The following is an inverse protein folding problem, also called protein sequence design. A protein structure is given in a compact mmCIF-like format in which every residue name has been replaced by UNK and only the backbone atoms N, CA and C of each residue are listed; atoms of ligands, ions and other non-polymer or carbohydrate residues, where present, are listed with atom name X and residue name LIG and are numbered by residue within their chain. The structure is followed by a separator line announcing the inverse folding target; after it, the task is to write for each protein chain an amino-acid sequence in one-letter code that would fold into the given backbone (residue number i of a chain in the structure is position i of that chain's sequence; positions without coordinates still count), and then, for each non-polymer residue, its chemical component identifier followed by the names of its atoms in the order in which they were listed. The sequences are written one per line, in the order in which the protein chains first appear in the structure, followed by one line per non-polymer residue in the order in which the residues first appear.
data_IF_122078977232
#
_entry.id   IF_122078977232
#
_cell.length_a   1.000
_cell.length_b   1.000
_cell.length_c   1.000
_cell.angle_alpha   90.00
_cell.angle_beta   90.00
_cell.angle_gamma   90.00
#
_symmetry.space_group_name_H-M   'P 1'
#
loop_
_entity.id
_entity.type
_entity.pdbx_description
1 polymer ?
#
# COMPACT_ATOMS: atom_id res chain seq x y z
N UNK A 1 -4.47 13.04 7.15
CA UNK A 1 -3.65 11.92 8.38
C UNK A 1 -3.62 11.82 10.09
N UNK A 2 -3.30 11.47 10.28
CA UNK A 2 -3.37 11.15 11.83
C UNK A 2 -2.17 12.37 11.86
N UNK A 3 -0.94 12.34 11.45
CA UNK A 3 -0.04 13.32 12.30
C UNK A 3 0.29 14.44 11.28
N UNK A 4 0.02 15.89 12.04
CA UNK A 4 -0.02 17.40 11.36
C UNK A 4 1.44 18.12 11.33
N UNK A 5 2.44 16.82 11.42
CA UNK A 5 3.84 17.02 11.16
C UNK A 5 4.06 16.77 9.52
N UNK A 6 3.37 16.26 8.96
CA UNK A 6 3.45 15.56 7.93
C UNK A 6 3.33 17.23 6.42
N UNK A 7 4.43 17.06 6.04
CA UNK A 7 4.34 18.40 5.18
C UNK A 7 3.18 18.05 3.68
N UNK A 8 4.16 16.56 3.20
CA UNK A 8 3.60 16.66 2.25
C UNK A 8 3.69 14.78 1.97
N UNK A 9 2.16 14.14 1.29
CA UNK A 9 3.21 12.94 0.95
C UNK A 9 2.57 12.06 -0.46
N UNK A 10 3.90 11.35 -0.57
CA UNK A 10 3.86 10.87 -2.09
C UNK A 10 3.31 9.07 -1.43
N UNK A 11 2.16 8.53 -2.34
CA UNK A 11 1.93 6.93 -1.84
C UNK A 11 2.24 6.14 -3.10
N UNK A 12 2.53 5.11 -3.10
CA UNK A 12 2.97 3.73 -4.22
C UNK A 12 2.34 3.13 -3.91
N UNK A 13 1.36 2.52 -4.71
CA UNK A 13 0.52 1.06 -4.86
C UNK A 13 -0.23 1.14 -3.52
N UNK A 14 -0.25 1.84 -2.56
CA UNK A 14 -0.77 1.99 -1.37
C UNK A 14 -2.40 1.83 -1.65
N UNK A 15 -2.79 1.25 0.03
CA UNK A 15 -4.12 0.75 0.03
C UNK A 15 -5.03 2.31 1.35
N UNK A 16 -6.41 2.02 0.99
CA UNK A 16 -7.15 2.43 2.14
C UNK A 16 -7.62 2.17 2.61
N UNK A 17 -8.04 0.81 2.45
CA UNK A 17 -9.20 0.00 3.35
C UNK A 17 -8.69 -1.57 3.37
N UNK A 18 -8.02 -2.45 4.24
CA UNK A 18 -7.91 -3.13 4.31
C UNK A 18 -8.79 -4.54 4.04
N UNK A 19 -9.95 -4.50 4.20
CA UNK A 19 -11.10 -5.59 4.43
C UNK A 19 -11.20 -5.68 2.90
N UNK A 20 -11.45 -4.29 2.29
CA UNK A 20 -11.52 -4.28 0.68
C UNK A 20 -10.47 -4.59 -0.27
N UNK A 21 -9.08 -4.49 0.35
CA UNK A 21 -8.08 -5.07 -0.65
C UNK A 21 -7.92 -6.86 -0.30
N UNK A 22 -7.99 -7.36 1.25
CA UNK A 22 -7.82 -8.33 1.21
C UNK A 22 -9.12 -9.24 0.39
N UNK A 23 -10.36 -8.63 0.19
CA UNK A 23 -11.22 -9.64 -0.46
C UNK A 23 -10.78 -9.21 -1.86
N UNK A 24 -10.43 -8.48 -2.24
CA UNK A 24 -9.42 -8.68 -3.77
C UNK A 24 -8.42 -9.74 -3.65
N UNK A 25 -7.58 -9.64 -2.78
CA UNK A 25 -6.34 -10.58 -2.76
C UNK A 25 -6.76 -12.16 -2.60
N UNK A 26 -7.91 -12.21 -1.75
CA UNK A 26 -8.43 -13.82 -1.68
C UNK A 26 -9.99 -13.74 -2.30
N UNK A 27 -9.88 -13.70 -3.82
CA UNK A 27 -10.99 -14.01 -3.94
C UNK A 27 -11.88 -15.60 -3.80
N UNK A 28 -13.26 -15.47 -3.56
CA UNK A 28 -13.92 -16.09 -3.36
C UNK A 28 -14.12 -16.83 -2.15
N UNK A 29 -15.13 -17.58 -1.86
CA UNK A 29 -15.32 -18.03 -0.47
C UNK A 29 -14.20 -18.81 0.25
N UNK A 30 -13.41 -20.02 -0.43
CA UNK A 30 -12.47 -20.64 -0.14
C UNK A 30 -11.16 -19.67 0.37
N UNK A 31 -10.77 -19.17 -0.61
CA UNK A 31 -9.89 -17.57 -0.20
C UNK A 31 -9.78 -16.97 0.75
N UNK A 32 -10.98 -16.55 0.64
CA UNK A 32 -11.68 -15.34 1.38
C UNK A 32 -11.50 -16.37 3.30
N UNK A 33 -12.02 -17.50 3.37
CA UNK A 33 -12.22 -18.34 4.35
C UNK A 33 -10.70 -19.04 4.87
N UNK A 34 -9.56 -19.39 3.62
CA UNK A 34 -8.16 -19.52 4.60
C UNK A 34 -8.03 -18.46 4.76
N UNK A 35 -7.87 -17.04 4.44
CA UNK A 35 -7.24 -15.44 4.93
C UNK A 35 -7.78 -15.69 6.39
N UNK A 36 -9.37 -15.45 6.64
CA UNK A 36 -9.67 -15.20 7.87
C UNK A 36 -9.67 -16.15 8.97
N UNK A 37 -9.93 -17.75 8.58
CA UNK A 37 -9.29 -19.16 9.30
C UNK A 37 -7.31 -18.72 9.77
N UNK A 38 -6.76 -18.06 9.02
CA UNK A 38 -5.37 -17.53 9.22
C UNK A 38 -5.11 -16.40 10.62
N UNK A 39 -6.05 -15.78 10.61
CA UNK A 39 -6.49 -14.44 11.34
C UNK A 39 -6.70 -14.83 12.60
N UNK A 40 -8.11 -15.63 12.76
CA UNK A 40 -8.68 -16.46 13.92
C UNK A 40 -7.31 -17.29 14.47
N UNK A 41 -6.96 -18.25 13.82
CA UNK A 41 -5.93 -19.65 14.38
C UNK A 41 -5.07 -18.22 15.12
N UNK A 42 -4.43 -16.48 14.20
CA UNK A 42 -3.28 -16.16 14.95
C UNK A 42 -3.80 -15.37 16.63
N UNK A 43 -5.54 -15.62 16.40
CA UNK A 43 -5.71 -14.46 17.66
C UNK A 43 -5.68 -15.26 18.39
N UNK A 44 -6.29 -16.47 18.31
CA UNK A 44 -6.15 -17.68 19.78
C UNK A 44 -5.08 -18.11 20.01
N UNK A 45 -3.67 -18.57 19.18
CA UNK A 45 -2.54 -18.67 19.88
C UNK A 45 -1.88 -17.69 20.63
N UNK A 46 -2.09 -16.44 19.98
CA UNK A 46 -1.54 -15.33 21.17
C UNK A 46 -2.57 -15.28 22.22
N UNK A 47 -3.55 -15.35 22.32
CA UNK A 47 -4.54 -15.67 23.67
C UNK A 47 -3.79 -16.74 24.27
N UNK A 48 -3.69 -18.10 23.95
CA UNK A 48 -3.69 -19.01 24.55
C UNK A 48 -2.06 -19.08 25.30
N UNK A 49 -1.26 -18.76 24.41
CA UNK A 49 0.27 -18.66 24.55
C UNK A 49 1.54 -17.40 24.80
N UNK A 50 0.23 -16.36 25.11
CA UNK A 50 1.48 -15.37 24.68
C UNK A 50 1.73 -14.57 23.86
N UNK A 51 2.25 -14.93 22.97
CA UNK A 51 2.61 -15.04 21.89
C UNK A 51 2.80 -14.61 20.48
N UNK A 52 3.05 -14.17 19.34
CA UNK A 52 2.87 -14.31 18.73
C UNK A 52 2.76 -15.55 17.84
N UNK A 53 1.91 -15.83 16.69
CA UNK A 53 2.04 -16.77 15.75
C UNK A 53 2.79 -16.11 14.90
N UNK A 54 3.54 -17.12 13.55
CA UNK A 54 4.22 -17.08 12.47
C UNK A 54 3.26 -16.84 11.56
N UNK A 55 3.54 -17.02 10.54
CA UNK A 55 2.81 -17.28 9.16
C UNK A 55 3.17 -17.08 8.10
N UNK A 56 3.33 -17.87 6.86
CA UNK A 56 4.00 -18.14 5.72
C UNK A 56 3.22 -16.18 4.69
N UNK A 57 4.09 -15.25 4.20
CA UNK A 57 3.75 -13.66 3.28
C UNK A 57 2.80 -14.36 2.51
N UNK A 58 2.72 -15.09 1.73
CA UNK A 58 2.06 -15.83 0.70
C UNK A 58 0.27 -16.06 1.63
N UNK A 59 0.40 -16.14 2.74
CA UNK A 59 -0.65 -16.60 2.97
C UNK A 59 -1.85 -14.95 3.60
N UNK A 60 -0.81 -14.70 3.90
CA UNK A 60 -1.07 -12.98 3.97
C UNK A 60 -1.37 -12.20 2.76
N UNK A 61 -0.26 -11.93 1.43
CA UNK A 61 -0.47 -11.45 0.50
C UNK A 61 -0.34 -12.59 -0.74
N UNK A 62 -1.00 -13.01 -1.47
CA UNK A 62 -0.81 -13.73 -2.64
C UNK A 62 -0.30 -13.40 -4.13
N UNK A 63 0.96 -13.07 -3.41
CA UNK A 63 1.52 -12.47 -4.95
C UNK A 63 1.67 -13.28 -5.80
N UNK A 64 1.11 -13.12 -7.41
CA UNK A 64 1.21 -14.25 -8.30
C UNK A 64 2.94 -14.44 -8.88
N UNK A 65 3.26 -15.90 -8.88
CA UNK A 65 4.41 -16.36 -9.34
C UNK A 65 5.21 -15.44 -9.97
N UNK A 66 4.37 -15.02 -11.04
CA UNK A 66 5.60 -14.19 -12.34
C UNK A 66 5.86 -12.75 -11.55
N UNK A 67 5.54 -12.58 -10.69
CA UNK A 67 5.66 -11.34 -10.06
C UNK A 67 6.56 -11.29 -8.81
N UNK A 68 7.19 -12.86 -8.54
CA UNK A 68 7.94 -13.07 -7.11
C UNK A 68 9.10 -12.84 -7.52
N UNK A 69 9.92 -12.93 -8.85
CA UNK A 69 11.48 -12.47 -9.86
C UNK A 69 11.83 -11.16 -8.73
N UNK A 70 10.39 -9.96 -8.87
CA UNK A 70 10.88 -8.76 -8.75
C UNK A 70 11.02 -8.72 -7.04
N UNK A 71 10.69 -9.54 -6.04
CA UNK A 71 10.98 -9.83 -4.94
C UNK A 71 12.45 -9.46 -4.16
N UNK A 72 13.22 -8.30 -3.44
CA UNK A 72 14.58 -8.13 -3.57
C UNK A 72 14.84 -9.13 -2.71
N UNK A 73 16.36 -9.41 -3.06
CA UNK A 73 17.21 -10.62 -2.08
C UNK A 73 17.23 -10.58 -0.80
N UNK A 74 16.67 -11.70 -0.17
CA UNK A 74 16.56 -11.76 1.73
C UNK A 74 15.10 -11.00 1.96
N UNK A 75 13.93 -11.02 1.40
CA UNK A 75 12.54 -10.55 1.77
C UNK A 75 12.16 -11.69 2.91
N UNK A 76 11.51 -11.43 3.89
CA UNK A 76 10.89 -11.87 5.02
C UNK A 76 9.93 -12.39 4.20
N UNK A 77 10.06 -13.77 4.78
CA UNK A 77 9.34 -14.59 3.89
C UNK A 77 7.87 -15.50 5.11
N UNK A 78 8.35 -15.05 6.46
CA UNK A 78 7.27 -15.12 7.84
C UNK A 78 6.90 -13.63 8.44
N UNK A 79 5.64 -13.72 8.90
CA UNK A 79 5.36 -12.21 9.59
C UNK A 79 4.13 -13.19 10.74
N UNK A 80 4.18 -11.74 12.02
CA UNK A 80 3.01 -12.48 12.80
C UNK A 80 1.66 -11.92 12.25
N UNK A 81 0.79 -13.40 12.17
CA UNK A 81 -0.68 -13.15 12.19
C UNK A 81 -1.42 -11.81 12.76
N UNK A 82 -0.63 -11.21 13.56
CA UNK A 82 -1.01 -9.65 13.87
C UNK A 82 -0.58 -8.43 12.97
N UNK A 83 0.55 -9.01 11.98
CA UNK A 83 0.67 -8.27 10.82
C UNK A 83 -0.41 -7.88 9.95
N UNK A 84 -1.50 -9.49 9.49
CA UNK A 84 -2.22 -9.56 9.01
C UNK A 84 -3.68 -8.72 9.33
N UNK A 85 -3.18 -8.75 10.65
CA UNK A 85 -4.92 -8.33 11.47
C UNK A 85 -4.41 -6.34 11.37
N UNK A 86 -3.37 -6.18 11.54
CA UNK A 86 -3.29 -4.63 11.56
C UNK A 86 -3.19 -4.04 9.80
N UNK A 87 -3.43 -5.25 8.99
CA UNK A 87 -3.23 -4.55 7.81
C UNK A 87 -4.64 -4.58 6.98
N UNK A 88 -5.66 -5.59 8.07
CA UNK A 88 -7.24 -5.65 7.45
C UNK A 88 -7.45 -4.70 8.16
N UNK A 89 -7.29 -4.48 9.40
CA UNK A 89 -7.81 -2.92 10.11
C UNK A 89 -7.21 -1.65 9.79
N UNK A 90 -6.76 -1.90 8.72
CA UNK A 90 -6.31 -0.65 8.04
C UNK A 90 -7.35 0.63 7.58
N UNK A 91 -7.59 1.60 8.24
CA UNK A 91 -8.73 2.53 6.89
C UNK A 91 -7.68 4.04 6.74
N UNK A 92 -6.69 4.26 6.05
CA UNK A 92 -6.12 5.30 5.38
C UNK A 92 -7.56 6.49 4.81
N UNK A 93 -8.32 5.64 4.61
CA UNK A 93 -9.09 6.45 3.71
C UNK A 93 -10.34 7.00 4.64
N UNK A 94 -10.26 6.70 5.41
CA UNK A 94 -11.25 7.29 6.64
C UNK A 94 -10.71 8.53 6.88
N UNK A 95 -9.59 8.86 7.34
CA UNK A 95 -8.50 10.24 7.55
C UNK A 95 -7.87 11.02 6.78
N UNK A 96 -7.76 10.74 4.98
CA UNK A 96 -7.08 11.20 4.29
C UNK A 96 -7.49 12.59 3.86
N UNK A 97 -8.75 12.97 4.03
CA UNK A 97 -9.02 14.43 3.99
C UNK A 97 -8.46 15.21 4.92
N UNK A 98 -8.02 14.86 5.83
CA UNK A 98 -7.40 15.64 7.04
C UNK A 98 -5.65 15.83 6.46
N UNK A 99 -5.36 15.06 5.61
CA UNK A 99 -4.70 15.82 4.65
C UNK A 99 -4.06 17.16 4.59
N UNK A 100 -5.40 17.37 3.71
CA UNK A 100 -5.87 19.15 2.84
C UNK A 100 -5.78 19.60 4.56
N UNK A 101 -5.13 20.92 3.96
CA UNK A 101 -4.46 21.56 2.62
C UNK A 101 -3.05 21.01 2.22
N UNK A 102 -2.37 19.72 2.70
CA UNK A 102 -1.21 19.77 2.30
C UNK A 102 -1.39 18.85 1.26
N UNK A 103 -0.51 18.71 0.35
CA UNK A 103 -0.49 18.07 -0.82
C UNK A 103 -0.11 16.71 -1.10
N UNK A 104 -1.12 16.00 -1.37
CA UNK A 104 -0.76 14.88 -1.67
C UNK A 104 -0.89 14.01 -3.21
N UNK A 105 0.05 13.23 -3.57
CA UNK A 105 0.19 12.45 -4.73
C UNK A 105 0.20 10.92 -4.35
N UNK A 106 -0.51 10.60 -5.20
CA UNK A 106 -1.33 8.86 -5.48
C UNK A 106 -0.72 8.64 -6.75
N UNK A 107 -0.07 7.00 -6.37
CA UNK A 107 0.94 6.69 -7.57
C UNK A 107 0.24 5.40 -7.65
N UNK A 108 -0.47 4.64 -8.79
CA UNK A 108 -0.78 3.57 -8.90
C UNK A 108 -0.70 2.88 -10.17
N UNK A 109 -0.56 1.44 -10.58
CA UNK A 109 -0.50 0.26 -12.02
C UNK A 109 -2.42 1.14 -12.06
N UNK A 110 -2.41 0.79 -13.36
CA UNK A 110 -3.92 0.77 -13.88
C UNK A 110 -4.78 -0.64 -14.04
N UNK A 111 -3.65 -1.60 -13.59
CA UNK A 111 -3.63 -2.76 -13.60
C UNK A 111 -2.85 -3.29 -12.71
N UNK A 112 -3.09 -3.83 -11.18
CA UNK A 112 -2.28 -3.85 -10.61
C UNK A 112 -2.76 -5.27 -9.61
N UNK A 113 -2.12 -6.28 -9.93
CA UNK A 113 -2.13 -7.73 -9.49
C UNK A 113 -2.38 -7.87 -8.09
N UNK A 114 -1.36 -7.43 -7.26
CA UNK A 114 -1.36 -7.48 -6.07
C UNK A 114 -2.10 -6.47 -4.92
N UNK A 115 -2.27 -5.54 -5.51
CA UNK A 115 -3.55 -4.05 -4.92
C UNK A 115 -3.68 -3.86 -5.32
N UNK A 116 -5.29 -3.78 -5.83
CA UNK A 116 -6.28 -3.48 -6.26
C UNK A 116 -6.15 -1.51 -6.32
N UNK A 117 -6.12 -1.53 -7.97
CA UNK A 117 -6.38 -0.26 -8.32
C UNK A 117 -7.54 0.16 -7.25
N UNK A 118 -8.07 -0.14 -7.41
CA UNK A 118 -9.52 0.83 -6.86
C UNK A 118 -8.92 1.38 -5.37
N UNK A 119 -7.91 0.50 -4.66
CA UNK A 119 -7.74 1.48 -3.28
C UNK A 119 -7.60 2.71 -3.35
N UNK A 120 -6.32 2.70 -4.36
CA UNK A 120 -6.24 4.42 -4.53
C UNK A 120 -6.76 5.16 -5.25
N UNK A 121 -7.74 5.07 -5.87
CA UNK A 121 -8.80 5.56 -6.49
C UNK A 121 -10.61 5.93 -5.62
N UNK A 122 -10.52 5.01 -4.67
CA UNK A 122 -11.42 5.82 -3.41
C UNK A 122 -10.71 6.46 -2.12
N UNK A 123 -9.23 6.26 -2.12
CA UNK A 123 -8.36 7.41 -1.61
C UNK A 123 -8.76 8.50 -2.13
N UNK A 124 -8.60 9.15 -3.46
CA UNK A 124 -8.50 10.29 -4.08
C UNK A 124 -9.60 11.06 -3.92
N UNK A 125 -10.82 9.76 -3.95
CA UNK A 125 -12.28 10.63 -3.66
C UNK A 125 -12.38 11.63 -2.64
N UNK A 126 -11.65 10.55 -1.39
CA UNK A 126 -12.42 11.12 0.12
C UNK A 126 -11.04 12.54 0.46
N UNK A 127 -10.01 12.52 -0.64
CA UNK A 127 -9.00 13.56 -0.06
C UNK A 127 -9.50 14.90 -0.47
N UNK A 128 -8.52 15.83 0.35
CA UNK A 128 -8.96 16.95 0.33
C UNK A 128 -8.25 17.37 -1.05
N UNK A 129 -8.17 18.58 -1.10
CA UNK A 129 -6.80 19.05 -2.56
C UNK A 129 -5.87 20.17 -1.33
N UNK A 130 -4.44 19.85 -1.97
CA UNK A 130 -4.21 19.83 -3.36
C UNK A 130 -4.18 18.13 -3.51
N UNK A 131 -4.94 17.04 -4.58
CA UNK A 131 -4.97 15.84 -4.60
C UNK A 131 -4.44 15.58 -6.04
N UNK A 132 -3.43 15.11 -6.10
CA UNK A 132 -3.13 14.19 -7.74
C UNK A 132 -3.04 12.24 -7.82
N UNK A 133 -3.84 11.84 -8.22
CA UNK A 133 -4.05 10.48 -8.83
C UNK A 133 -3.20 10.45 -10.14
N UNK A 134 -2.33 9.86 -10.28
CA UNK A 134 -1.92 9.18 -11.74
C UNK A 134 -1.85 7.32 -11.70
N UNK A 135 -2.47 7.51 -13.28
CA UNK A 135 -2.78 5.48 -12.67
C UNK A 135 -1.79 5.42 -13.98
N UNK A 136 -1.17 4.41 -14.12
CA UNK A 136 0.41 4.17 -15.00
C UNK A 136 -0.29 2.91 -15.39
N UNK A 137 -0.15 2.74 -17.41
CA UNK A 137 -0.36 1.43 -17.89
C UNK A 137 0.90 1.09 -18.18
N UNK A 138 0.88 -0.34 -18.45
CA UNK A 138 1.83 -1.05 -18.85
C UNK A 138 3.19 -1.29 -17.75
N UNK A 139 2.72 -1.04 -16.27
CA UNK A 139 3.24 -1.55 -15.06
C UNK A 139 2.07 -2.31 -14.28
N UNK A 140 2.61 -3.53 -13.62
CA UNK A 140 1.96 -4.03 -12.58
C UNK A 140 2.43 -3.41 -11.25
N UNK A 141 2.61 -4.24 -9.60
CA UNK A 141 2.58 -3.75 -8.72
C UNK A 141 4.23 -2.85 -8.55
N UNK A 142 5.46 -3.80 -8.95
CA UNK A 142 6.47 -3.26 -9.00
C UNK A 142 6.51 -1.73 -9.82
N UNK A 143 6.11 -1.07 -9.83
CA UNK A 143 6.09 0.53 -10.91
C UNK A 143 7.37 1.39 -10.77
N UNK A 144 7.99 1.73 -9.16
CA UNK A 144 9.16 2.56 -9.02
C UNK A 144 10.65 1.61 -9.66
N UNK A 145 10.57 0.89 -10.45
CA UNK A 145 11.88 0.30 -11.32
C UNK A 145 12.45 1.18 -11.98
N UNK A 146 14.00 1.71 -11.77
CA UNK A 146 14.81 2.49 -12.24
C UNK A 146 14.66 3.17 -13.83
N UNK A 147 14.04 2.04 -14.66
CA UNK A 147 13.54 2.08 -15.87
C UNK A 147 12.20 2.95 -16.34
N UNK A 148 11.42 3.23 -14.68
CA UNK A 148 10.33 4.36 -15.17
C UNK A 148 10.25 5.49 -15.34
N UNK A 149 10.76 5.87 -16.39
CA UNK A 149 11.32 7.45 -16.31
C UNK A 149 9.96 8.20 -16.72
N UNK A 150 8.52 7.58 -17.10
CA UNK A 150 7.23 8.34 -16.84
C UNK A 150 6.85 8.70 -15.22
N UNK A 151 7.33 7.53 -14.37
CA UNK A 151 6.60 7.65 -12.83
C UNK A 151 7.91 8.22 -12.43
N UNK A 152 8.79 8.40 -12.16
CA UNK A 152 9.89 9.37 -11.97
C UNK A 152 9.75 10.59 -12.44
N UNK A 153 9.21 11.29 -13.55
CA UNK A 153 9.20 12.62 -14.11
C UNK A 153 8.29 12.86 -13.30
N UNK A 154 6.81 13.06 -13.37
CA UNK A 154 5.61 12.73 -12.41
C UNK A 154 6.05 12.99 -11.09
N UNK A 155 6.95 12.02 -10.42
CA UNK A 155 7.63 12.30 -8.72
C UNK A 155 8.42 14.11 -9.02
N UNK A 156 9.46 14.33 -9.84
CA UNK A 156 10.42 15.23 -9.91
C UNK A 156 9.39 16.50 -9.89
N UNK A 157 8.49 16.31 -11.30
CA UNK A 157 7.73 17.76 -11.15
C UNK A 157 6.63 17.59 -9.92
N UNK A 158 5.92 17.06 -9.41
CA UNK A 158 5.50 17.48 -8.28
C UNK A 158 6.24 18.18 -6.53
N UNK A 159 7.38 17.08 -6.60
CA UNK A 159 7.98 17.48 -5.36
C UNK A 159 8.18 19.31 -6.02
N UNK A 160 9.14 19.34 -7.27
CA UNK A 160 9.51 20.74 -7.62
C UNK A 160 8.34 21.61 -7.44
N UNK A 161 6.64 21.14 -7.56
CA UNK A 161 6.11 22.35 -7.48
C UNK A 161 5.30 22.50 -5.90
N UNK A 162 5.21 21.16 -5.14
CA UNK A 162 4.86 21.27 -3.66
C UNK A 162 5.71 21.31 -2.66
N UNK A 163 6.97 20.55 -2.83
CA UNK A 163 8.05 20.37 -1.92
C UNK A 163 9.71 20.55 -2.78
N UNK A 164 9.65 22.17 -2.74
CA UNK A 164 10.57 22.05 -3.83
C UNK A 164 11.82 22.03 -2.72
N UNK A 165 13.13 21.72 -2.69
CA UNK A 165 14.38 21.67 -2.06
C UNK A 165 14.78 22.92 -2.50
N UNK A 166 14.97 23.56 -1.43
CA UNK A 166 15.93 25.23 -1.22
C UNK A 166 17.33 24.47 -1.25
N UNK A 167 18.03 24.09 -2.77
CA UNK A 167 19.18 23.56 -2.80
C UNK A 167 20.06 24.77 -2.52
N UNK A 168 20.93 25.00 -1.38
CA UNK A 168 22.20 25.41 -1.36
C UNK A 168 22.81 25.79 -2.39
N UNK A 169 23.19 26.81 -3.30
CA UNK A 169 23.50 27.09 -4.72
C UNK A 169 24.79 26.70 -4.71
N UNK A 170 25.70 26.27 -3.93
CA UNK A 170 27.03 25.07 -3.74
C UNK A 170 27.48 24.35 -2.84
N UNK A 171 27.67 22.85 -3.58
CA UNK A 171 27.88 21.65 -2.73
C UNK A 171 28.42 20.82 -4.28
#
# INVERSE_FOLDING_TARGET
GVDDRVAAVISSGGWGNGERKFRGQHPGEEAWKKFTDMLERGKKHREETGEPLFVDRYEIVPIPEHLRVNMPSGSVQQFTADTAQGMMEFTAEDVIAHIAPRPILLLHSSVDSVTPTEQSVEMFKRAGQPADLHLTADTDHFMMAESNTRVINIIRDWLAKYFPADAPTDA
#
